data_IF_755487203121
#
_entry.id   IF_755487203121
#
_cell.length_a   1.000
_cell.length_b   1.000
_cell.length_c   1.000
_cell.angle_alpha   90.00
_cell.angle_beta   90.00
_cell.angle_gamma   90.00
#
_symmetry.space_group_name_H-M   'P 1'
#
loop_
_entity.id
_entity.type
_entity.pdbx_description
1 polymer ?
#
# COMPACT_ATOMS: atom_id res chain seq x y z
N UNK A 1 -27.86 1.89 40.76
CA UNK A 1 -27.96 2.94 41.29
C UNK A 1 -26.95 4.45 40.30
N UNK A 2 -27.36 5.38 40.50
CA UNK A 2 -27.15 6.80 39.76
C UNK A 2 -26.35 7.43 40.55
N UNK A 3 -25.48 8.09 40.20
CA UNK A 3 -24.46 9.27 41.01
C UNK A 3 -25.83 10.80 41.15
N UNK A 4 -25.26 11.28 41.64
CA UNK A 4 -25.60 12.69 41.82
C UNK A 4 -26.01 13.65 40.21
N UNK A 5 -25.36 12.75 39.38
CA UNK A 5 -25.14 13.39 38.14
C UNK A 5 -25.57 12.61 36.61
N UNK A 6 -26.40 11.42 37.69
CA UNK A 6 -27.41 10.64 36.53
C UNK A 6 -26.66 9.57 35.60
N UNK A 7 -24.98 9.42 36.14
CA UNK A 7 -24.70 8.40 35.43
C UNK A 7 -24.29 7.41 36.70
N UNK A 8 -24.46 6.04 35.54
CA UNK A 8 -25.11 4.92 36.12
C UNK A 8 -23.78 4.53 36.96
N UNK A 9 -23.63 4.33 38.58
CA UNK A 9 -22.67 3.41 38.78
C UNK A 9 -21.89 2.50 38.06
N UNK A 10 -20.75 2.04 37.86
CA UNK A 10 -19.94 0.69 37.00
C UNK A 10 -19.97 -0.22 38.70
N UNK A 11 -20.46 -1.17 38.15
CA UNK A 11 -20.24 -2.37 38.97
C UNK A 11 -19.21 -3.27 38.59
N UNK A 12 -18.94 -3.85 39.93
CA UNK A 12 -17.26 -4.42 39.97
C UNK A 12 -17.52 -5.48 38.47
N UNK A 13 -18.37 -6.09 37.83
CA UNK A 13 -18.39 -7.09 36.67
C UNK A 13 -18.14 -6.00 35.78
N UNK A 14 -18.35 -4.50 35.57
CA UNK A 14 -18.54 -3.70 34.79
C UNK A 14 -17.30 -3.44 34.41
N UNK A 15 -16.83 -3.08 35.66
CA UNK A 15 -14.99 -2.97 35.86
C UNK A 15 -13.82 -4.25 34.82
N UNK A 16 -14.23 -5.33 35.13
CA UNK A 16 -13.71 -6.09 34.87
C UNK A 16 -14.48 -6.71 33.18
N UNK A 17 -15.16 -7.00 32.56
CA UNK A 17 -15.82 -7.07 31.51
C UNK A 17 -15.81 -6.06 31.07
N UNK A 18 -15.94 -5.97 29.66
CA UNK A 18 -16.58 -5.01 28.17
C UNK A 18 -15.08 -4.64 27.52
N UNK A 19 -15.11 -3.65 27.00
CA UNK A 19 -14.09 -3.22 26.00
C UNK A 19 -13.69 -2.61 26.64
N UNK A 20 -13.51 -1.55 27.69
CA UNK A 20 -13.57 -0.67 28.68
C UNK A 20 -12.82 -1.21 29.79
N UNK A 21 -12.81 -2.40 29.77
CA UNK A 21 -13.03 -3.79 31.48
C UNK A 21 -10.94 -3.49 31.03
N UNK A 22 -10.84 -4.29 32.51
CA UNK A 22 -9.25 -4.39 32.70
C UNK A 22 -8.84 -5.23 31.96
N UNK A 23 -9.01 -5.95 31.44
CA UNK A 23 -8.79 -7.38 30.47
C UNK A 23 -8.35 -6.68 29.27
N UNK A 24 -9.13 -6.05 28.97
CA UNK A 24 -8.81 -5.83 27.67
C UNK A 24 -8.27 -4.57 26.99
N UNK A 25 -8.60 -3.89 28.17
CA UNK A 25 -7.84 -1.91 27.90
C UNK A 25 -6.67 -1.99 28.78
N UNK A 26 -6.57 -2.47 30.06
CA UNK A 26 -5.20 -2.55 31.21
C UNK A 26 -4.16 -3.83 30.92
N UNK A 27 -4.50 -4.99 30.92
CA UNK A 27 -3.68 -6.00 30.68
C UNK A 27 -3.49 -6.23 29.28
N UNK A 28 -4.39 -6.31 28.15
CA UNK A 28 -3.88 -6.81 26.75
C UNK A 28 -3.40 -5.40 26.18
N UNK A 29 -3.71 -4.46 26.49
CA UNK A 29 -3.61 -2.85 25.97
C UNK A 29 -2.79 -2.38 26.89
N UNK A 30 -1.48 -1.90 26.83
CA UNK A 30 -0.60 -1.19 27.62
C UNK A 30 0.07 0.01 26.63
N UNK A 31 0.21 1.24 26.94
CA UNK A 31 0.92 2.14 26.71
C UNK A 31 2.38 2.29 27.22
N UNK A 32 3.23 2.21 26.24
CA UNK A 32 4.31 1.90 26.60
C UNK A 32 5.13 2.93 26.49
N UNK A 33 6.33 3.02 27.26
CA UNK A 33 7.57 3.91 27.00
C UNK A 33 7.95 4.36 25.73
N UNK A 34 9.79 4.65 25.60
CA UNK A 34 10.26 4.69 24.46
C UNK A 34 9.76 4.15 23.46
N UNK A 35 8.33 5.34 23.12
CA UNK A 35 7.56 5.16 21.59
C UNK A 35 7.62 6.48 20.84
N UNK A 36 7.20 6.52 19.92
CA UNK A 36 6.97 7.99 19.44
C UNK A 36 5.74 7.64 18.16
N UNK A 37 4.90 8.74 17.59
CA UNK A 37 4.18 8.38 16.41
C UNK A 37 4.71 9.47 15.22
N UNK A 38 4.65 9.48 14.38
CA UNK A 38 4.45 10.96 13.24
C UNK A 38 4.18 10.27 12.23
N UNK A 39 3.92 11.02 11.12
CA UNK A 39 2.98 10.88 9.82
C UNK A 39 4.37 10.55 8.73
N UNK A 40 3.82 9.31 7.87
CA UNK A 40 5.18 9.18 7.06
C UNK A 40 5.58 9.76 5.50
N UNK A 41 6.54 9.80 5.02
CA UNK A 41 6.73 10.37 4.22
C UNK A 41 7.76 8.94 2.99
N UNK A 42 7.70 9.44 1.37
CA UNK A 42 8.33 8.66 0.81
C UNK A 42 9.70 8.82 0.89
N UNK A 43 10.59 7.80 1.33
CA UNK A 43 11.99 7.47 0.99
C UNK A 43 12.35 6.94 0.22
N UNK A 44 12.68 7.43 -0.97
CA UNK A 44 13.03 6.37 -2.53
C UNK A 44 14.69 5.96 -2.34
N UNK A 45 15.38 6.79 -1.62
CA UNK A 45 16.28 6.65 -1.70
C UNK A 45 17.13 5.64 -0.19
N UNK A 46 15.83 5.36 0.18
CA UNK A 46 16.35 4.29 1.78
C UNK A 46 16.48 3.19 1.18
N UNK A 47 17.40 2.14 1.86
CA UNK A 47 17.64 0.81 1.54
C UNK A 47 16.17 0.31 2.28
N UNK A 48 15.72 -1.28 1.68
CA UNK A 48 15.00 -1.77 2.44
C UNK A 48 14.75 -1.90 3.50
N UNK A 49 15.91 -2.34 4.05
CA UNK A 49 16.50 -2.47 5.46
C UNK A 49 16.25 -1.12 6.86
N UNK A 50 16.18 -0.26 5.63
CA UNK A 50 16.48 1.38 6.60
C UNK A 50 15.26 2.19 6.98
N UNK A 51 15.43 2.88 7.86
CA UNK A 51 14.05 3.59 8.17
C UNK A 51 14.66 5.10 8.53
N UNK A 52 13.97 6.17 7.84
CA UNK A 52 14.41 7.42 8.23
C UNK A 52 13.17 8.07 9.47
N UNK A 53 14.06 8.24 10.49
CA UNK A 53 13.73 8.97 11.87
C UNK A 53 13.86 10.71 11.77
N UNK A 54 13.14 11.64 12.21
CA UNK A 54 13.31 12.81 12.51
C UNK A 54 14.17 12.77 13.48
N UNK A 55 14.95 14.08 13.38
CA UNK A 55 15.89 14.24 14.79
C UNK A 55 15.33 14.28 16.01
N UNK A 56 13.84 15.33 15.95
CA UNK A 56 13.18 15.55 17.38
C UNK A 56 12.35 14.25 17.75
N UNK A 57 12.69 13.34 17.33
CA UNK A 57 11.73 11.89 17.69
C UNK A 57 13.17 11.13 18.16
N UNK A 58 14.02 10.85 17.49
CA UNK A 58 15.42 10.21 17.72
C UNK A 58 15.98 10.60 18.81
N UNK A 59 16.01 12.27 19.25
CA UNK A 59 16.64 12.27 20.27
C UNK A 59 16.25 12.09 22.12
N UNK A 60 14.53 12.08 21.63
CA UNK A 60 13.82 11.94 23.06
C UNK A 60 13.51 10.33 22.82
N UNK A 61 13.85 9.36 22.30
CA UNK A 61 13.50 8.38 22.28
C UNK A 61 14.82 7.54 22.51
N UNK A 62 16.12 7.71 22.17
CA UNK A 62 17.46 7.44 22.58
C UNK A 62 18.10 8.68 23.73
N UNK A 63 17.88 8.98 24.02
CA UNK A 63 18.10 10.07 25.31
C UNK A 63 18.73 9.73 26.11
N UNK A 64 18.65 8.45 27.12
CA UNK A 64 18.94 7.86 27.86
C UNK A 64 20.67 7.17 27.62
N UNK A 65 20.64 6.56 25.91
CA UNK A 65 21.90 5.84 25.66
C UNK A 65 22.67 7.32 24.90
N UNK A 66 22.18 8.03 24.67
CA UNK A 66 22.81 9.23 24.16
C UNK A 66 23.70 9.39 25.59
N UNK A 67 22.84 10.36 26.57
CA UNK A 67 23.49 10.59 27.96
C UNK A 67 24.70 9.31 28.52
N UNK A 68 24.43 8.06 28.25
CA UNK A 68 25.69 6.99 28.47
C UNK A 68 26.75 7.25 27.87
N UNK A 69 26.38 7.62 26.27
CA UNK A 69 27.66 7.58 25.33
C UNK A 69 28.16 8.57 25.54
N UNK A 70 27.90 10.05 25.73
CA UNK A 70 28.49 11.16 26.30
C UNK A 70 29.41 11.12 27.51
N UNK A 71 29.00 10.26 28.73
CA UNK A 71 29.86 9.96 29.90
C UNK A 71 30.60 9.02 29.62
N UNK A 72 30.76 7.68 28.73
CA UNK A 72 31.46 7.29 28.17
C UNK A 72 32.47 7.45 27.71
N UNK A 73 32.57 8.25 26.54
CA UNK A 73 33.32 8.93 26.09
C UNK A 73 33.99 10.43 26.85
N UNK A 74 33.92 10.16 27.97
CA UNK A 74 34.35 11.05 28.68
C UNK A 74 34.07 12.79 28.35
N UNK A 75 32.99 13.09 27.73
CA UNK A 75 32.81 14.49 27.23
C UNK A 75 32.26 15.32 28.07
N UNK A 76 31.21 14.20 29.09
CA UNK A 76 30.55 15.05 29.74
C UNK A 76 30.54 14.59 31.09
N UNK A 77 30.47 15.02 32.32
CA UNK A 77 31.53 14.66 33.78
C UNK A 77 29.75 13.98 34.24
N UNK A 78 28.42 14.76 34.05
CA UNK A 78 27.63 14.16 34.71
C UNK A 78 26.21 14.56 33.92
N UNK A 79 25.20 13.54 34.89
CA UNK A 79 23.93 13.76 33.94
C UNK A 79 23.35 15.10 33.72
N UNK A 80 23.71 16.09 34.30
CA UNK A 80 23.07 17.64 34.47
C UNK A 80 23.44 17.82 33.32
N UNK A 81 24.72 17.92 33.26
CA UNK A 81 25.44 18.50 31.85
C UNK A 81 25.38 18.02 30.31
N UNK A 82 24.97 16.65 30.51
CA UNK A 82 24.39 15.78 29.69
C UNK A 82 23.04 16.24 29.12
N UNK A 83 21.97 16.49 29.86
CA UNK A 83 20.83 17.22 29.80
C UNK A 83 20.84 18.35 29.04
N UNK A 84 21.70 18.94 29.87
CA UNK A 84 21.91 20.67 29.26
C UNK A 84 22.50 20.71 28.07
N UNK A 85 23.70 20.19 27.68
CA UNK A 85 24.04 19.62 25.86
C UNK A 85 23.16 19.58 25.13
N UNK A 86 22.33 18.26 25.46
CA UNK A 86 21.00 18.02 24.51
C UNK A 86 20.28 18.71 24.52
N UNK A 87 19.87 20.23 25.53
CA UNK A 87 19.00 20.79 25.54
C UNK A 87 19.66 21.93 24.27
N UNK A 88 20.52 22.75 24.37
CA UNK A 88 21.38 23.32 23.65
C UNK A 88 21.80 22.98 21.79
N UNK A 89 21.12 21.44 21.68
CA UNK A 89 21.23 20.71 20.30
C UNK A 89 22.65 20.62 19.98
N UNK A 90 23.80 20.74 20.67
CA UNK A 90 25.06 20.83 20.31
C UNK A 90 25.38 20.11 19.18
N UNK A 91 26.48 20.20 18.45
CA UNK A 91 26.98 19.49 17.32
C UNK A 91 27.35 17.86 17.87
N UNK A 92 27.64 17.55 18.69
CA UNK A 92 28.22 16.66 19.36
C UNK A 92 27.26 15.58 19.51
N UNK A 93 25.87 16.01 20.41
CA UNK A 93 25.04 15.20 20.66
C UNK A 93 24.70 14.55 19.48
N UNK A 94 24.51 14.53 18.53
CA UNK A 94 24.39 14.34 16.87
C UNK A 94 25.51 13.15 16.33
N UNK A 95 26.00 13.49 16.58
CA UNK A 95 27.01 12.46 16.43
C UNK A 95 26.92 11.50 17.06
N UNK A 96 26.83 11.42 18.55
CA UNK A 96 27.08 9.96 19.31
C UNK A 96 25.36 9.95 18.60
N UNK A 97 24.36 10.53 18.77
CA UNK A 97 22.90 10.08 18.17
C UNK A 97 23.10 8.90 17.25
N UNK A 98 24.05 9.20 16.31
CA UNK A 98 23.49 8.42 15.32
C UNK A 98 24.53 7.25 15.47
N UNK A 99 25.93 6.91 16.34
CA UNK A 99 26.34 5.85 16.78
C UNK A 99 25.65 5.10 17.48
N UNK A 100 24.84 5.39 18.28
CA UNK A 100 23.77 4.90 19.30
C UNK A 100 22.76 4.20 18.29
N UNK A 101 22.20 5.58 17.36
CA UNK A 101 21.32 4.36 16.89
C UNK A 101 21.47 3.40 15.81
N UNK A 102 23.38 3.36 14.90
CA UNK A 102 23.27 2.14 14.68
C UNK A 102 23.58 0.78 15.25
N UNK A 103 23.76 1.07 16.59
CA UNK A 103 23.83 -0.56 17.22
C UNK A 103 21.84 -0.65 17.40
N UNK A 104 21.13 -0.17 17.34
CA UNK A 104 19.59 -0.33 17.83
C UNK A 104 18.43 -0.22 16.93
N UNK A 105 18.19 -1.48 16.40
CA UNK A 105 16.91 -1.10 15.49
C UNK A 105 15.76 -0.38 16.31
N UNK A 106 14.79 -0.51 15.21
CA UNK A 106 13.49 -0.07 15.20
C UNK A 106 11.92 -0.57 15.21
N UNK A 107 11.58 -0.57 15.34
CA UNK A 107 9.94 -1.32 15.22
C UNK A 107 9.22 0.24 14.70
N UNK A 108 8.54 -0.57 13.65
CA UNK A 108 7.66 0.76 12.92
C UNK A 108 6.06 -0.06 13.30
N UNK A 109 5.36 0.83 13.36
CA UNK A 109 4.12 -0.37 13.57
C UNK A 109 2.81 1.19 13.03
N UNK A 110 2.17 0.27 12.15
CA UNK A 110 0.68 0.95 11.49
C UNK A 110 -0.54 0.76 12.28
N UNK A 111 -1.44 1.34 12.49
CA UNK A 111 -2.66 1.38 13.26
C UNK A 111 -3.70 0.82 11.91
N UNK A 112 -4.46 -0.12 11.51
CA UNK A 112 -4.74 -1.12 12.38
C UNK A 112 -4.04 -2.18 12.22
N UNK A 113 -3.60 -2.61 13.04
CA UNK A 113 -2.73 -3.97 12.61
C UNK A 113 -3.71 -5.50 12.30
N UNK A 114 -3.85 -5.71 11.08
CA UNK A 114 -4.27 -6.48 10.42
C UNK A 114 -3.54 -8.18 10.43
N UNK A 115 -2.24 -7.89 10.18
CA UNK A 115 -1.22 -8.86 10.15
C UNK A 115 0.48 -9.08 10.67
N UNK A 116 1.29 -10.18 10.97
CA UNK A 116 2.10 -9.27 11.23
C UNK A 116 2.88 -8.57 11.05
N UNK A 117 3.37 -8.55 9.03
CA UNK A 117 3.51 -7.40 8.33
C UNK A 117 3.41 -5.99 8.99
N UNK A 118 2.59 -6.17 9.65
CA UNK A 118 2.09 -4.46 9.88
C UNK A 118 3.23 -3.98 10.90
N UNK A 119 3.97 -4.93 11.43
CA UNK A 119 5.27 -4.46 12.63
C UNK A 119 6.01 -5.36 11.49
N UNK A 120 7.25 -4.09 11.47
CA UNK A 120 8.95 -4.75 11.04
C UNK A 120 9.75 -3.67 11.99
N UNK A 121 10.75 -4.79 11.97
CA UNK A 121 11.91 -3.88 12.33
C UNK A 121 12.89 -3.18 11.30
N UNK A 122 13.47 -1.74 11.38
CA UNK A 122 14.62 -0.81 10.61
C UNK A 122 15.24 -0.46 11.04
N UNK A 123 16.50 -0.71 10.55
CA UNK A 123 18.06 0.45 11.02
C UNK A 123 17.18 1.54 11.01
N UNK A 124 16.99 2.33 11.53
CA UNK A 124 16.89 3.80 11.69
C UNK A 124 18.36 4.83 11.35
N UNK A 125 18.21 5.73 10.06
CA UNK A 125 18.73 6.56 9.97
C UNK A 125 18.39 8.29 10.61
N UNK A 126 18.94 9.44 10.69
CA UNK A 126 18.88 10.48 11.11
C UNK A 126 18.04 11.03 10.09
N UNK A 127 16.90 11.69 9.41
CA UNK A 127 16.58 12.58 8.80
C UNK A 127 16.13 13.80 9.08
N UNK A 128 16.46 14.84 7.75
CA UNK A 128 15.81 16.01 8.39
C UNK A 128 14.16 16.42 8.82
N UNK A 129 13.61 16.80 9.33
CA UNK A 129 12.01 17.41 9.11
C UNK A 129 11.56 16.53 10.15
N UNK A 130 10.27 16.14 10.10
CA UNK A 130 9.58 16.15 11.41
C UNK A 130 8.65 14.37 10.87
N UNK A 131 8.92 14.01 9.75
CA UNK A 131 7.92 12.87 9.23
C UNK A 131 8.83 11.58 9.12
N UNK A 132 8.55 10.44 9.75
CA UNK A 132 9.19 9.23 9.39
C UNK A 132 8.86 8.69 8.24
N UNK A 133 10.60 8.72 7.40
CA UNK A 133 10.75 8.57 5.90
C UNK A 133 10.52 6.55 5.58
N UNK A 134 9.70 6.22 5.19
CA UNK A 134 9.23 4.94 4.74
C UNK A 134 10.02 4.34 3.37
N UNK A 135 10.39 3.03 3.27
CA UNK A 135 10.48 2.64 2.13
C UNK A 135 9.44 2.16 1.19
N UNK A 136 9.72 2.77 -0.22
CA UNK A 136 8.13 2.49 -0.63
C UNK A 136 7.79 1.47 -0.64
N UNK A 137 8.66 -0.18 -1.30
CA UNK A 137 8.18 -1.27 -1.23
C UNK A 137 7.97 -2.24 0.01
N UNK A 138 8.11 -1.32 1.25
CA UNK A 138 7.74 -2.07 2.23
C UNK A 138 5.79 -1.18 2.79
N UNK A 139 5.62 -0.59 1.79
CA UNK A 139 4.06 0.13 2.11
C UNK A 139 2.63 -1.00 2.04
N UNK A 140 2.89 -1.79 0.84
CA UNK A 140 2.01 -2.79 0.53
C UNK A 140 1.92 -4.06 1.84
N UNK A 141 3.18 -4.28 2.75
CA UNK A 141 3.14 -5.08 3.80
C UNK A 141 2.68 -4.31 5.22
N UNK A 142 2.79 -2.98 4.75
CA UNK A 142 1.94 -1.79 6.04
C UNK A 142 0.60 -1.67 5.72
N UNK A 143 0.03 -2.00 4.56
CA UNK A 143 -1.18 -1.39 4.07
C UNK A 143 -0.87 0.17 3.94
N UNK A 144 -0.11 0.70 3.83
CA UNK A 144 0.31 2.03 3.63
C UNK A 144 0.23 2.67 3.01
N UNK A 145 -0.12 4.01 2.61
CA UNK A 145 -0.03 5.39 1.75
C UNK A 145 0.80 6.47 2.56
N UNK A 146 0.65 7.84 1.39
CA UNK A 146 1.43 8.31 2.12
C UNK A 146 0.45 9.73 1.93
N UNK A 147 -0.91 9.71 2.15
CA UNK A 147 -1.85 10.55 1.94
C UNK A 147 -2.64 11.68 3.45
N UNK A 148 -1.46 11.04 4.44
CA UNK A 148 -1.24 11.25 5.94
C UNK A 148 -1.33 10.39 7.40
N UNK A 149 -1.31 8.82 6.43
CA UNK A 149 -0.82 7.88 7.35
C UNK A 149 0.49 8.57 8.22
N UNK A 150 0.14 7.85 9.69
CA UNK A 150 0.87 7.45 10.74
C UNK A 150 1.39 6.31 11.02
N UNK A 151 2.68 6.40 11.41
CA UNK A 151 3.31 5.21 12.11
C UNK A 151 3.79 5.40 13.68
N UNK A 152 3.60 4.33 14.75
CA UNK A 152 4.24 4.36 15.59
C UNK A 152 5.33 3.74 15.47
N UNK A 153 6.44 4.96 16.59
CA UNK A 153 8.33 3.43 16.64
C UNK A 153 8.16 3.26 17.84
N UNK A 154 8.73 1.97 18.34
CA UNK A 154 9.19 1.42 19.25
C UNK A 154 10.65 1.21 19.28
N UNK A 155 11.44 1.48 20.31
CA UNK A 155 12.67 0.91 20.56
C UNK A 155 12.79 -0.38 21.41
N UNK A 156 13.48 -1.18 20.93
CA UNK A 156 13.70 -2.49 21.24
C UNK A 156 14.85 -2.49 22.44
N UNK A 157 14.89 -2.29 23.93
CA UNK A 157 16.01 -1.75 24.95
C UNK A 157 16.54 -3.34 25.16
N UNK A 158 16.20 -4.79 25.35
CA UNK A 158 17.37 -5.75 25.98
C UNK A 158 17.94 -6.03 24.50
N UNK A 159 18.66 -6.70 25.21
CA UNK A 159 19.95 -6.96 24.01
C UNK A 159 19.00 -8.46 23.16
N UNK A 160 18.31 -9.58 24.08
CA UNK A 160 17.07 -10.24 23.38
C UNK A 160 16.01 -9.95 22.22
N UNK A 161 15.82 -8.44 23.15
CA UNK A 161 14.58 -8.30 22.54
C UNK A 161 15.43 -7.93 20.52
N UNK A 162 16.41 -7.11 20.82
CA UNK A 162 17.14 -6.38 19.84
C UNK A 162 17.78 -7.58 18.62
N UNK A 163 18.11 -8.85 19.23
CA UNK A 163 18.58 -9.67 18.58
C UNK A 163 17.15 -10.49 17.76
N UNK A 164 16.37 -10.53 18.70
CA UNK A 164 15.12 -11.45 17.85
C UNK A 164 14.42 -10.24 17.02
N UNK A 165 14.53 -9.03 16.77
CA UNK A 165 14.07 -7.88 15.65
C UNK A 165 15.34 -7.85 14.57
N UNK A 166 16.51 -8.24 14.63
CA UNK A 166 17.66 -8.42 13.44
C UNK A 166 17.35 -9.41 13.09
N UNK A 167 16.73 -10.77 13.65
CA UNK A 167 16.96 -12.34 13.09
C UNK A 167 15.15 -12.26 12.32
N UNK A 168 14.20 -12.14 12.77
CA UNK A 168 13.16 -12.19 12.97
C UNK A 168 12.34 -11.06 12.16
N UNK A 169 12.39 -9.72 12.21
CA UNK A 169 11.37 -8.47 12.17
C UNK A 169 11.72 -8.09 11.17
N UNK A 170 13.35 -8.22 10.71
CA UNK A 170 14.13 -6.88 9.95
C UNK A 170 12.92 -6.95 8.44
N UNK A 171 12.76 -5.83 8.17
CA UNK A 171 11.42 -5.58 6.73
C UNK A 171 12.62 -6.62 5.25
N UNK A 172 13.96 -6.53 5.78
CA UNK A 172 14.74 -7.78 4.52
C UNK A 172 14.50 -8.73 4.26
N UNK A 173 13.76 -9.37 5.80
CA UNK A 173 13.60 -10.58 5.81
C UNK A 173 11.93 -11.14 5.57
N UNK A 174 11.24 -10.02 5.57
CA UNK A 174 9.74 -10.18 5.62
C UNK A 174 9.17 -10.00 4.31
N UNK A 175 9.78 -10.45 2.84
CA UNK A 175 9.42 -10.13 1.40
C UNK A 175 7.99 -11.11 0.91
N UNK A 176 7.79 -12.07 2.27
CA UNK A 176 7.05 -12.83 1.47
C UNK A 176 5.23 -12.86 2.07
N UNK A 177 4.72 -12.86 1.50
CA UNK A 177 3.03 -12.80 2.23
C UNK A 177 3.02 -14.04 3.37
N UNK A 178 2.63 -13.89 4.35
CA UNK A 178 2.70 -14.90 5.13
C UNK A 178 1.40 -16.44 4.91
N UNK A 179 0.27 -15.94 4.36
CA UNK A 179 -0.55 -16.31 3.70
C UNK A 179 -0.80 -17.06 2.65
N UNK A 180 -0.24 -16.66 1.90
CA UNK A 180 0.03 -17.25 0.25
C UNK A 180 1.70 -17.87 -0.08
N UNK A 181 2.55 -17.15 0.40
CA UNK A 181 3.57 -17.37 0.03
C UNK A 181 4.49 -16.43 -0.80
N UNK A 182 3.16 -15.63 -1.66
CA UNK A 182 3.94 -14.69 -2.65
C UNK A 182 4.63 -13.51 -2.76
N UNK A 183 5.45 -13.14 -3.08
CA UNK A 183 6.20 -11.83 -2.56
C UNK A 183 5.58 -10.40 -2.50
N UNK A 184 5.14 -10.13 -1.74
CA UNK A 184 4.87 -8.67 -0.78
C UNK A 184 5.66 -6.96 -1.25
N UNK A 185 7.09 -7.72 -1.10
CA UNK A 185 7.66 -6.30 -1.97
C UNK A 185 8.13 -6.37 -3.27
N UNK A 186 6.73 -6.22 -3.91
CA UNK A 186 6.91 -5.78 -5.41
C UNK A 186 7.06 -4.34 -6.05
N UNK A 187 7.78 -4.12 -6.74
CA UNK A 187 7.53 -2.79 -7.63
C UNK A 187 6.49 -2.23 -8.17
N UNK A 188 5.72 -1.93 -7.26
CA UNK A 188 4.36 -1.23 -7.82
C UNK A 188 4.57 0.38 -8.45
N UNK A 189 3.17 0.62 -9.14
CA UNK A 189 2.62 2.37 -9.90
C UNK A 189 4.30 2.19 -10.92
N UNK A 190 4.86 3.47 -10.29
CA UNK A 190 5.66 4.27 -11.47
C UNK A 190 7.02 3.41 -11.46
N UNK A 191 7.28 2.83 -10.65
CA UNK A 191 8.72 1.67 -10.74
C UNK A 191 8.67 0.90 -11.65
N UNK A 192 6.94 -0.34 -11.72
CA UNK A 192 6.91 -0.51 -12.85
C UNK A 192 6.66 0.05 -13.93
N UNK A 193 6.38 0.95 -13.83
CA UNK A 193 6.16 1.68 -15.62
C UNK A 193 7.53 2.01 -15.99
N UNK A 194 8.32 2.36 -15.31
CA UNK A 194 9.90 2.60 -15.68
C UNK A 194 10.90 1.43 -16.20
N UNK A 195 10.55 0.04 -15.51
CA UNK A 195 10.73 -1.08 -15.77
C UNK A 195 10.44 -1.69 -16.67
N UNK A 196 9.25 -1.25 -16.92
CA UNK A 196 8.34 -2.30 -18.50
C UNK A 196 8.82 -1.48 -19.40
N UNK A 197 8.82 0.12 -19.71
CA UNK A 197 9.10 0.36 -20.78
C UNK A 197 10.35 0.24 -21.10
N UNK A 198 11.42 0.53 -19.84
CA UNK A 198 12.63 -0.44 -20.07
C UNK A 198 13.14 -1.83 -20.64
N UNK A 199 11.50 -2.52 -20.41
CA UNK A 199 12.07 -3.76 -20.94
C UNK A 199 11.03 -3.80 -22.54
N UNK A 200 10.21 -2.94 -22.31
CA UNK A 200 9.13 -2.98 -23.58
C UNK A 200 9.39 -2.95 -24.79
N UNK A 201 10.85 -2.18 -25.09
CA UNK A 201 11.61 -1.69 -26.74
C UNK A 201 11.22 -2.65 -27.61
N UNK A 202 11.36 -2.18 -29.17
CA UNK A 202 11.15 -3.06 -30.24
C UNK A 202 11.62 -4.81 -30.70
N UNK A 203 11.40 -5.69 -31.34
CA UNK A 203 11.40 -6.56 -31.03
C UNK A 203 12.87 -6.81 -32.05
N UNK A 204 13.22 -5.69 -33.27
CA UNK A 204 14.31 -5.39 -33.69
C UNK A 204 15.88 -5.63 -33.31
N UNK A 205 16.12 -4.91 -32.10
CA UNK A 205 17.34 -5.07 -31.86
C UNK A 205 17.74 -5.59 -30.35
N UNK A 206 16.38 -6.55 -29.83
CA UNK A 206 16.87 -7.58 -28.79
C UNK A 206 17.57 -8.73 -29.70
N UNK A 207 18.07 -9.58 -30.66
CA UNK A 207 18.71 -10.44 -31.03
C UNK A 207 19.89 -11.00 -30.09
N UNK A 208 20.43 -9.89 -29.33
CA UNK A 208 21.82 -10.53 -29.00
C UNK A 208 22.10 -10.53 -27.25
N UNK A 209 20.69 -10.84 -26.72
CA UNK A 209 20.59 -10.81 -25.18
C UNK A 209 20.00 -12.30 -24.63
N UNK A 210 20.89 -12.89 -23.88
CA UNK A 210 20.58 -14.11 -23.69
C UNK A 210 19.81 -14.42 -22.40
N UNK A 211 18.77 -13.17 -22.08
CA UNK A 211 18.19 -13.11 -20.79
C UNK A 211 16.81 -12.98 -21.02
N UNK A 212 15.71 -13.31 -20.03
CA UNK A 212 14.29 -12.88 -20.12
C UNK A 212 13.82 -11.56 -21.25
N UNK A 213 13.35 -12.31 -22.38
CA UNK A 213 13.12 -11.30 -23.40
C UNK A 213 11.43 -11.14 -23.63
N UNK A 214 10.66 -10.41 -22.52
CA UNK A 214 9.38 -10.66 -22.28
C UNK A 214 8.93 -9.15 -21.42
N UNK A 215 8.44 -7.96 -21.69
CA UNK A 215 7.88 -7.27 -20.85
C UNK A 215 7.52 -7.45 -19.06
N UNK A 216 8.09 -6.56 -18.68
CA UNK A 216 8.20 -6.81 -17.36
C UNK A 216 7.06 -6.39 -17.03
N UNK A 217 5.47 -7.28 -17.04
CA UNK A 217 4.43 -6.89 -15.75
C UNK A 217 4.55 -7.60 -14.75
N UNK A 218 3.35 -7.10 -13.75
CA UNK A 218 3.04 -7.15 -12.12
C UNK A 218 3.38 -8.49 -11.86
N UNK A 219 2.57 -9.27 -12.87
CA UNK A 219 2.94 -10.80 -12.84
C UNK A 219 4.29 -11.45 -12.18
N UNK A 220 4.66 -10.99 -14.08
CA UNK A 220 6.51 -11.69 -14.54
C UNK A 220 7.17 -10.96 -13.27
N UNK A 221 7.13 -9.84 -12.93
CA UNK A 221 8.26 -9.22 -11.42
C UNK A 221 7.88 -10.52 -10.27
N UNK A 222 6.61 -10.76 -9.90
CA UNK A 222 6.52 -11.63 -8.30
C UNK A 222 7.11 -12.79 -9.41
N UNK A 223 7.15 -13.87 -10.09
CA UNK A 223 7.91 -14.69 -10.17
C UNK A 223 9.50 -14.65 -10.86
N UNK A 224 9.82 -13.39 -11.59
CA UNK A 224 11.14 -13.24 -10.82
C UNK A 224 11.40 -12.83 -9.90
N UNK A 225 10.76 -12.01 -8.37
CA UNK A 225 10.99 -11.90 -7.59
C UNK A 225 11.57 -13.23 -6.55
N UNK A 226 10.38 -14.30 -6.85
CA UNK A 226 9.88 -15.63 -6.31
C UNK A 226 11.43 -16.04 -6.70
N UNK A 227 11.70 -16.32 -7.63
CA UNK A 227 12.75 -17.38 -8.67
C UNK A 227 14.17 -16.40 -7.64
N UNK A 228 14.32 -15.16 -7.59
CA UNK A 228 15.83 -15.37 -6.68
C UNK A 228 15.84 -15.36 -5.14
N UNK A 229 14.23 -15.02 -4.83
CA UNK A 229 14.39 -15.71 -3.68
C UNK A 229 14.70 -16.94 -3.32
N UNK A 230 14.04 -18.10 -4.08
CA UNK A 230 14.63 -19.15 -3.77
C UNK A 230 16.41 -19.59 -4.43
N UNK A 231 16.55 -18.88 -5.04
CA UNK A 231 17.83 -19.28 -5.80
C UNK A 231 19.16 -18.38 -4.97
N UNK A 232 18.98 -17.38 -4.47
CA UNK A 232 20.06 -16.30 -3.74
C UNK A 232 19.63 -15.96 -2.31
N UNK A 233 18.37 -16.51 -1.75
CA UNK A 233 17.74 -16.32 -0.42
C UNK A 233 17.06 -14.61 -0.33
N UNK A 234 16.34 -14.37 0.74
CA UNK A 234 15.70 -13.07 0.56
C UNK A 234 16.59 -11.57 0.92
N UNK A 235 17.35 -11.86 2.32
CA UNK A 235 18.60 -10.88 1.94
C UNK A 235 19.11 -10.45 0.80
N UNK A 236 19.63 -11.70 0.27
CA UNK A 236 20.36 -10.43 -0.92
C UNK A 236 19.59 -10.10 -2.24
N UNK A 237 18.04 -10.78 -2.21
CA UNK A 237 16.81 -10.63 -2.65
C UNK A 237 16.79 -8.97 -2.77
N UNK A 238 16.56 -8.97 -1.26
CA UNK A 238 16.31 -7.21 -1.01
C UNK A 238 16.99 -6.23 -1.62
N UNK A 239 18.41 -6.14 -1.77
CA UNK A 239 19.49 -5.85 -2.33
C UNK A 239 18.95 -5.61 -3.94
N UNK A 240 19.05 -6.38 -4.40
CA UNK A 240 18.07 -6.47 -5.83
C UNK A 240 16.95 -5.98 -6.15
N UNK A 241 15.99 -5.67 -5.15
CA UNK A 241 15.19 -4.93 -5.23
C UNK A 241 15.20 -3.74 -4.67
N UNK A 242 16.17 -3.05 -4.08
CA UNK A 242 16.78 -1.68 -3.88
C UNK A 242 16.88 -1.13 -4.84
N UNK A 243 17.94 -2.09 -5.89
CA UNK A 243 18.42 -1.39 -7.40
C UNK A 243 17.28 -1.59 -8.73
N UNK A 244 16.34 -2.55 -8.40
CA UNK A 244 15.40 -2.48 -9.21
C UNK A 244 14.16 -1.58 -8.82
N UNK A 245 13.72 -0.91 -7.86
CA UNK A 245 12.93 0.03 -7.57
C UNK A 245 13.60 1.57 -8.07
N UNK A 246 15.06 1.81 -7.60
CA UNK A 246 15.89 2.47 -8.41
C UNK A 246 15.98 3.11 -9.53
N UNK A 247 16.03 1.93 -10.28
CA UNK A 247 16.39 1.94 -12.30
C UNK A 247 14.94 2.10 -12.61
N UNK A 248 13.69 1.97 -11.93
CA UNK A 248 12.68 2.19 -12.26
C UNK A 248 11.75 3.38 -12.06
N UNK A 249 12.70 3.97 -10.95
CA UNK A 249 12.05 6.34 -10.41
C UNK A 249 13.60 6.24 -11.63
N UNK A 250 13.94 5.68 -11.62
CA UNK A 250 14.81 6.65 -12.57
C UNK A 250 14.50 6.52 -13.93
N UNK A 251 13.96 5.30 -14.63
CA UNK A 251 13.67 5.63 -16.38
C UNK A 251 12.17 5.86 -16.04
N UNK A 252 11.70 5.84 -15.11
CA UNK A 252 9.68 6.39 -15.20
C UNK A 252 9.93 7.94 -15.29
N UNK A 253 11.08 8.36 -14.65
CA UNK A 253 11.50 10.29 -14.75
C UNK A 253 11.86 10.27 -16.33
N UNK A 254 12.78 9.57 -16.92
CA UNK A 254 13.77 9.75 -18.14
C UNK A 254 12.75 9.44 -19.23
N UNK A 255 11.95 8.78 -19.41
CA UNK A 255 10.85 8.65 -20.09
C UNK A 255 9.41 9.71 -20.30
N UNK A 256 9.54 10.67 -19.51
CA UNK A 256 8.93 11.95 -19.35
C UNK A 256 7.34 11.58 -19.52
N UNK A 257 6.83 10.61 -18.90
CA UNK A 257 5.38 9.77 -19.23
C UNK A 257 4.35 11.01 -18.32
N UNK A 258 3.51 11.39 -19.90
CA UNK A 258 2.48 12.50 -19.30
C UNK A 258 1.25 12.26 -19.62
N UNK A 259 0.28 12.68 -19.42
CA UNK A 259 -0.92 12.31 -19.55
C UNK A 259 -1.87 13.89 -19.99
N UNK A 260 -2.25 13.70 -21.57
CA UNK A 260 -2.69 14.97 -22.01
C UNK A 260 -4.41 14.44 -21.85
N UNK A 261 -5.37 15.33 -22.23
CA UNK A 261 -6.70 15.51 -22.69
C UNK A 261 -6.97 14.41 -23.81
N UNK A 262 -5.93 14.65 -24.73
CA UNK A 262 -5.89 14.22 -26.53
C UNK A 262 -5.83 12.56 -26.24
N UNK A 263 -4.90 12.17 -25.14
CA UNK A 263 -4.85 10.56 -24.63
C UNK A 263 -5.77 9.92 -24.49
N UNK A 264 -7.08 10.68 -23.86
CA UNK A 264 -8.54 10.02 -23.06
C UNK A 264 -9.08 10.14 -24.82
N UNK A 265 -8.84 8.98 -24.96
CA UNK A 265 -9.90 8.56 -26.44
C UNK A 265 -10.91 8.57 -26.45
N UNK A 266 -12.09 9.02 -27.23
CA UNK A 266 -13.33 8.69 -26.75
C UNK A 266 -13.72 7.98 -27.90
N UNK A 267 -14.50 6.78 -27.58
CA UNK A 267 -15.33 5.81 -28.81
C UNK A 267 -15.79 6.76 -29.51
N UNK A 268 -15.40 7.11 -31.41
CA UNK A 268 -15.99 7.29 -32.06
C UNK A 268 -17.46 6.63 -31.87
N UNK A 269 -17.76 5.75 -31.77
CA UNK A 269 -19.23 4.77 -31.64
C UNK A 269 -19.94 5.10 -30.39
N UNK A 270 -19.71 5.99 -29.65
CA UNK A 270 -20.29 6.27 -28.39
C UNK A 270 -21.68 7.13 -28.40
N UNK A 271 -21.97 7.76 -29.75
CA UNK A 271 -22.98 8.72 -29.99
C UNK A 271 -24.05 7.94 -30.78
N UNK A 272 -24.12 6.91 -31.39
CA UNK A 272 -24.84 6.05 -32.04
C UNK A 272 -25.37 5.07 -31.08
N UNK A 273 -23.98 4.63 -30.01
CA UNK A 273 -24.73 3.29 -29.17
C UNK A 273 -25.86 4.09 -27.96
N UNK A 274 -25.14 5.21 -27.74
CA UNK A 274 -26.51 5.74 -26.84
C UNK A 274 -27.70 6.04 -27.15
N UNK A 275 -27.49 6.42 -28.18
CA UNK A 275 -28.84 6.75 -28.94
C UNK A 275 -30.13 5.75 -29.69
N UNK A 276 -29.27 4.20 -29.46
CA UNK A 276 -29.78 3.47 -29.54
C UNK A 276 -30.02 2.60 -28.38
N UNK A 277 -29.66 2.76 -27.41
CA UNK A 277 -30.51 2.50 -25.54
C UNK A 277 -30.98 3.40 -25.56
N UNK A 278 -31.24 4.61 -25.79
CA UNK A 278 -32.36 5.67 -25.86
C UNK A 278 -33.78 5.27 -25.96
N UNK A 279 -33.69 4.78 -27.54
CA UNK A 279 -34.42 4.26 -28.01
C UNK A 279 -35.33 3.17 -27.72
N UNK A 280 -34.36 2.19 -27.28
CA UNK A 280 -34.72 1.04 -26.59
C UNK A 280 -35.53 1.44 -25.29
N UNK A 281 -35.00 2.15 -24.36
CA UNK A 281 -35.79 2.48 -23.51
C UNK A 281 -36.68 3.18 -23.79
N UNK A 282 -36.95 4.38 -24.59
CA UNK A 282 -38.86 4.85 -25.15
C UNK A 282 -39.60 3.32 -24.96
N UNK A 283 -39.45 2.93 -25.71
CA UNK A 283 -39.91 1.73 -26.13
C UNK A 283 -40.68 0.89 -25.10
N UNK A 284 -39.45 0.98 -23.93
CA UNK A 284 -40.06 -0.29 -22.44
C UNK A 284 -40.44 0.76 -22.15
N UNK A 285 -40.46 1.89 -21.76
CA UNK A 285 -41.63 2.82 -20.61
C UNK A 285 -42.73 3.01 -22.11
N UNK A 286 -43.10 2.73 -23.03
CA UNK A 286 -44.43 2.34 -23.77
C UNK A 286 -44.80 1.34 -23.25
N UNK A 287 -44.37 0.32 -23.22
CA UNK A 287 -44.89 -1.15 -23.03
C UNK A 287 -45.32 -0.97 -21.95
N UNK A 288 -44.58 -0.30 -20.58
CA UNK A 288 -45.42 -0.10 -19.02
C UNK A 288 -46.57 0.70 -18.88
N UNK A 289 -46.29 1.74 -19.93
CA UNK A 289 -47.64 2.84 -20.30
C UNK A 289 -48.48 1.72 -20.01
N UNK A 290 -48.48 0.84 -21.22
CA UNK A 290 -49.55 0.52 -21.48
C UNK A 290 -50.29 -0.61 -20.70
N UNK A 291 -49.48 -0.95 -19.57
CA UNK A 291 -49.46 -1.93 -18.84
C UNK A 291 -49.11 -3.61 -19.06
N UNK A 292 -47.92 -3.81 -20.26
CA UNK A 292 -47.82 -5.09 -20.97
C UNK A 292 -46.58 -5.69 -19.84
N UNK A 293 -45.99 -4.92 -19.25
CA UNK A 293 -44.86 -4.74 -18.49
C UNK A 293 -45.21 -4.46 -16.97
N UNK A 294 -44.89 -5.62 -16.17
CA UNK A 294 -44.66 -5.25 -14.89
C UNK A 294 -43.77 -4.61 -14.48
N UNK A 295 -43.42 -3.11 -13.34
CA UNK A 295 -42.29 -2.43 -12.79
C UNK A 295 -40.95 -3.12 -12.84
N UNK A 296 -40.81 -4.50 -12.16
CA UNK A 296 -39.73 -5.51 -11.96
C UNK A 296 -39.32 -5.79 -13.03
N UNK A 297 -40.04 -6.07 -14.35
CA UNK A 297 -39.69 -6.95 -15.55
C UNK A 297 -39.41 -5.58 -16.16
N UNK A 298 -39.75 -4.03 -16.34
CA UNK A 298 -38.60 -2.99 -16.68
C UNK A 298 -37.59 -2.74 -16.24
N UNK A 299 -37.47 -2.71 -14.63
CA UNK A 299 -35.87 -2.68 -14.64
C UNK A 299 -35.47 -3.54 -14.67
N UNK A 300 -35.51 -5.20 -14.58
CA UNK A 300 -34.50 -5.69 -14.91
C UNK A 300 -33.79 -5.66 -17.21
N UNK A 301 -35.18 -4.97 -17.87
CA UNK A 301 -34.96 -5.04 -18.85
C UNK A 301 -34.15 -3.93 -19.24
N UNK A 302 -34.28 -2.36 -18.60
CA UNK A 302 -33.67 -1.28 -18.58
C UNK A 302 -31.83 -2.17 -18.31
N UNK A 303 -31.85 -2.69 -17.03
CA UNK A 303 -30.51 -3.09 -16.60
C UNK A 303 -30.23 -3.88 -18.03
N UNK A 304 -30.32 -4.89 -18.88
CA UNK A 304 -30.23 -5.63 -19.91
C UNK A 304 -29.92 -4.55 -20.81
N UNK A 305 -30.93 -3.57 -21.16
CA UNK A 305 -30.43 -2.85 -21.84
C UNK A 305 -29.56 -1.80 -22.30
N UNK A 306 -29.26 -1.44 -20.81
CA UNK A 306 -28.21 -0.27 -20.63
C UNK A 306 -26.45 -1.11 -20.45
N UNK A 307 -26.43 -2.44 -20.00
CA UNK A 307 -25.29 -3.76 -19.78
C UNK A 307 -25.06 -4.06 -21.08
N UNK A 308 -25.87 -4.30 -21.61
CA UNK A 308 -25.84 -5.22 -23.13
C UNK A 308 -24.85 -4.63 -24.35
N UNK A 309 -25.34 -2.98 -24.64
CA UNK A 309 -25.08 -2.42 -24.98
C UNK A 309 -23.01 -1.88 -24.86
N UNK A 310 -22.87 -1.63 -23.68
CA UNK A 310 -21.63 -1.46 -23.03
C UNK A 310 -21.00 -3.04 -22.96
N UNK A 311 -21.48 -3.81 -23.21
CA UNK A 311 -20.56 -5.19 -23.51
C UNK A 311 -20.42 -5.83 -24.97
N UNK A 312 -21.03 -4.66 -25.43
CA UNK A 312 -21.09 -5.19 -27.11
C UNK A 312 -20.35 -3.92 -27.29
N UNK A 313 -19.80 -2.58 -26.72
CA UNK A 313 -19.27 -1.83 -27.21
C UNK A 313 -17.92 -1.66 -26.77
N UNK A 314 -17.18 -2.26 -25.93
CA UNK A 314 -15.87 -3.05 -25.44
C UNK A 314 -15.10 -3.41 -25.84
N UNK A 315 -15.64 -4.80 -27.01
CA UNK A 315 -14.81 -5.32 -27.94
C UNK A 315 -14.38 -5.11 -29.60
N UNK A 316 -15.29 -3.86 -29.64
CA UNK A 316 -15.36 -3.07 -30.88
C UNK A 316 -14.12 -1.56 -30.69
N UNK A 317 -13.99 -1.14 -29.12
CA UNK A 317 -13.33 -0.39 -28.83
C UNK A 317 -11.89 -1.09 -28.50
N UNK A 318 -11.46 -1.77 -27.74
CA UNK A 318 -10.50 -3.00 -28.23
C UNK A 318 -9.89 -3.20 -29.19
N UNK A 319 -10.73 -3.47 -30.30
CA UNK A 319 -10.07 -3.86 -31.93
C UNK A 319 -9.59 -2.32 -32.72
N UNK A 320 -10.23 -1.37 -32.48
CA UNK A 320 -10.15 0.19 -32.69
C UNK A 320 -8.93 0.43 -31.87
N UNK A 321 -8.18 0.45 -30.77
CA UNK A 321 -7.13 0.78 -30.16
C UNK A 321 -6.20 -0.46 -30.73
N UNK A 322 -6.38 -1.53 -31.01
CA UNK A 322 -5.00 -2.24 -31.14
C UNK A 322 -4.58 -2.12 -32.74
N UNK A 323 -5.02 -0.94 -33.84
CA UNK A 323 -4.58 0.01 -34.81
C UNK A 323 -3.47 0.91 -34.92
N UNK A 324 -3.38 1.34 -33.11
CA UNK A 324 -2.40 2.73 -33.16
C UNK A 324 -2.03 2.31 -31.81
N UNK A 325 -0.49 2.17 -31.85
CA UNK A 325 0.45 1.82 -30.48
C UNK A 325 -0.20 1.88 -29.16
N UNK A 326 -0.16 0.33 -28.94
CA UNK A 326 -0.76 -0.19 -27.42
C UNK A 326 0.27 -0.27 -26.41
N UNK A 327 1.55 0.57 -27.12
CA UNK A 327 2.76 0.21 -25.96
C UNK A 327 2.47 1.35 -24.81
N UNK A 328 1.98 2.53 -25.04
CA UNK A 328 1.70 3.94 -24.42
C UNK A 328 0.27 3.82 -23.19
N UNK A 329 -0.60 3.45 -23.75
CA UNK A 329 -2.16 3.58 -22.72
C UNK A 329 -2.91 2.43 -22.15
N UNK A 330 -2.45 1.05 -22.94
CA UNK A 330 -3.25 0.45 -22.12
C UNK A 330 -3.10 -0.02 -20.80
N UNK A 331 -1.99 0.06 -20.08
CA UNK A 331 -0.79 -0.19 -19.15
C UNK A 331 -2.01 0.97 -17.91
N UNK A 332 -2.77 2.03 -18.17
CA UNK A 332 -2.65 3.03 -17.23
C UNK A 332 -4.20 2.61 -16.86
N UNK A 333 -5.30 2.49 -17.69
CA UNK A 333 -6.45 1.47 -17.21
C UNK A 333 -6.60 0.70 -15.84
N UNK A 334 -6.10 -0.66 -16.32
CA UNK A 334 -5.99 -1.69 -15.22
C UNK A 334 -6.01 -0.97 -13.86
N UNK A 335 -4.92 -0.35 -13.66
CA UNK A 335 -4.00 0.17 -12.32
C UNK A 335 -5.31 1.54 -11.92
N UNK A 336 -5.52 2.27 -12.42
CA UNK A 336 -6.71 3.38 -12.55
C UNK A 336 -7.53 2.94 -11.95
N UNK A 337 -8.83 2.09 -12.59
CA UNK A 337 -9.74 1.34 -12.19
C UNK A 337 -9.95 1.46 -10.39
N UNK A 338 -9.03 1.04 -9.84
CA UNK A 338 -8.50 -0.30 -8.48
C UNK A 338 -8.69 2.14 -7.56
N UNK A 339 -8.03 2.48 -8.12
CA UNK A 339 -7.62 3.95 -7.66
C UNK A 339 -8.67 4.66 -7.52
N UNK A 340 -9.40 4.79 -8.73
CA UNK A 340 -10.75 5.72 -9.41
C UNK A 340 -11.72 5.40 -8.20
N UNK A 341 -11.31 3.83 -8.14
CA UNK A 341 -12.95 3.49 -6.97
C UNK A 341 -12.68 3.84 -5.30
N UNK A 342 -11.28 4.18 -5.00
CA UNK A 342 -11.72 5.06 -3.37
C UNK A 342 -11.86 6.19 -3.81
N UNK A 343 -11.27 7.52 -4.53
CA UNK A 343 -11.62 8.49 -4.48
C UNK A 343 -13.02 9.18 -5.19
N UNK A 344 -13.12 8.57 -5.88
CA UNK A 344 -14.99 8.83 -6.17
C UNK A 344 -15.88 9.01 -4.93
N UNK A 345 -15.77 8.26 -3.71
CA UNK A 345 -16.49 8.10 -2.97
C UNK A 345 -16.57 9.17 -2.02
N UNK A 346 -15.68 10.12 -2.07
CA UNK A 346 -14.92 11.52 -0.92
C UNK A 346 -16.27 12.35 -1.76
N UNK A 347 -15.97 12.66 -3.53
CA UNK A 347 -16.49 13.61 -4.09
C UNK A 347 -17.85 14.18 -4.14
N UNK A 348 -18.53 13.10 -5.03
CA UNK A 348 -19.41 13.35 -4.99
C UNK A 348 -20.93 13.47 -4.18
N UNK A 349 -21.10 12.96 -2.37
CA UNK A 349 -21.82 13.90 -1.37
C UNK A 349 -23.38 12.79 -1.68
N UNK A 350 -23.45 11.93 -2.16
CA UNK A 350 -24.69 11.64 -3.18
C UNK A 350 -24.79 10.01 -3.37
N UNK A 351 -25.51 9.31 -3.36
CA UNK A 351 -25.52 8.23 -3.46
C UNK A 351 -25.26 7.43 -4.47
N UNK A 352 -24.33 6.65 -5.32
CA UNK A 352 -23.45 5.92 -6.13
C UNK A 352 -24.04 4.14 -5.69
N UNK A 353 -24.73 3.77 -4.28
CA UNK A 353 -24.72 2.78 -3.68
C UNK A 353 -25.69 2.21 -4.76
N UNK A 354 -26.93 2.42 -6.04
CA UNK A 354 -27.35 1.52 -6.52
C UNK A 354 -26.45 0.66 -8.28
N UNK A 355 -25.65 1.60 -8.48
CA UNK A 355 -25.16 0.97 -9.72
C UNK A 355 -23.89 -0.04 -9.81
N UNK A 356 -23.23 -0.06 -8.48
CA UNK A 356 -22.07 -1.47 -8.41
C UNK A 356 -22.69 -2.59 -7.35
N UNK A 357 -23.10 -2.31 -6.45
CA UNK A 357 -23.76 -3.73 -5.67
C UNK A 357 -24.24 -4.74 -6.50
N UNK A 358 -24.38 -4.97 -7.86
CA UNK A 358 -25.04 -5.70 -8.44
C UNK A 358 -23.89 -5.99 -9.19
N UNK A 359 -23.07 -5.19 -9.96
CA UNK A 359 -21.69 -5.28 -10.66
C UNK A 359 -20.69 -6.17 -10.06
N UNK A 360 -20.44 -5.38 -8.54
CA UNK A 360 -19.28 -6.36 -8.07
C UNK A 360 -19.81 -7.92 -7.52
N UNK A 361 -20.76 -8.04 -7.11
CA UNK A 361 -21.79 -9.62 -6.58
C UNK A 361 -21.73 -10.44 -8.12
N UNK A 362 -22.16 -9.84 -8.68
CA UNK A 362 -22.47 -10.58 -10.11
C UNK A 362 -20.97 -11.30 -10.57
N UNK A 363 -19.70 -10.02 -10.51
CA UNK A 363 -18.31 -10.41 -11.10
C UNK A 363 -17.82 -11.54 -9.89
N UNK A 364 -17.89 -10.81 -8.90
CA UNK A 364 -17.60 -12.32 -7.76
C UNK A 364 -17.89 -13.69 -8.17
N UNK A 365 -19.44 -13.49 -8.13
CA UNK A 365 -20.40 -14.73 -8.13
C UNK A 365 -19.63 -15.31 -9.13
N UNK A 366 -19.97 -14.58 -10.49
CA UNK A 366 -19.00 -15.62 -12.04
C UNK A 366 -17.68 -16.00 -11.99
N UNK A 367 -16.74 -15.34 -10.82
CA UNK A 367 -15.26 -16.29 -11.03
C UNK A 367 -15.69 -17.04 -10.10
N UNK A 368 -16.51 -17.27 -8.89
CA UNK A 368 -16.73 -18.40 -8.23
C UNK A 368 -17.51 -19.76 -8.49
N UNK A 369 -18.05 -19.07 -9.37
CA UNK A 369 -18.78 -20.12 -10.14
C UNK A 369 -17.86 -21.25 -11.59
N UNK A 370 -17.29 -19.99 -11.97
CA UNK A 370 -16.09 -20.30 -12.96
C UNK A 370 -15.10 -21.85 -12.45
N UNK A 371 -14.90 -20.76 -11.17
CA UNK A 371 -13.71 -21.89 -10.27
C UNK A 371 -14.05 -23.20 -10.07
N UNK A 372 -15.56 -23.08 -9.71
CA UNK A 372 -16.40 -24.57 -9.44
C UNK A 372 -16.59 -25.80 -10.54
N UNK A 373 -17.20 -25.00 -11.50
CA UNK A 373 -16.95 -25.70 -12.43
C UNK A 373 -15.70 -25.97 -13.51
N UNK A 374 -14.71 -25.13 -13.27
CA UNK A 374 -13.42 -25.85 -13.67
C UNK A 374 -12.91 -27.09 -12.80
N UNK A 375 -13.26 -27.37 -11.17
CA UNK A 375 -12.90 -28.18 -10.48
C UNK A 375 -13.86 -29.12 -10.87
N UNK A 376 -14.94 -29.60 -11.23
CA UNK A 376 -15.94 -30.85 -11.56
C UNK A 376 -15.30 -31.34 -13.28
N UNK A 377 -14.69 -30.46 -14.05
CA UNK A 377 -14.00 -30.70 -15.65
C UNK A 377 -12.83 -31.36 -15.23
N UNK A 378 -12.48 -31.33 -13.97
CA UNK A 378 -10.48 -31.52 -14.34
C UNK A 378 -10.48 -33.08 -12.83
N UNK A 379 -11.68 -33.31 -12.42
CA UNK A 379 -11.81 -34.75 -12.22
C UNK A 379 -12.92 -35.75 -12.62
#
# INVERSE_FOLDING_TARGET
MRDGHNKVYKSFSDVIEGKEGRFRETLLGKRVDYSGRSVIVVGPLLSLHRCGLPREIAIELFQTFVIRGLIRQHLVSNIGVAKRKIREKESIVWKILQEVMQGHPVLLNRAPTLHRLGIQAFQPILVEGRAICLHPLVCKGFNADFDGDQMAVHVPLSLEAQAEARLLMFSHMNLLSPAIGDPISVPTQDMLIGLYILTGGSRRERANLVFHNKAIDGTAMKRLISRLIDHFGMAYTSHILDQLKTLGFQQATATYISLGIDDLLTIPSKGWLVQDAEQQSLILEKHHHYGNIHAVEKLRQSIEIWSGDITQGLPKVEQVLEVRSIDSISMNLEKRIDGWNERITRIFGSPWEFLIGAELTIAQSRISLVNKIQKVYRS
#
